data_IF_003752467249
#
_entry.id   IF_003752467249
#
_cell.length_a   1.000
_cell.length_b   1.000
_cell.length_c   1.000
_cell.angle_alpha   90.00
_cell.angle_beta   90.00
_cell.angle_gamma   90.00
#
_symmetry.space_group_name_H-M   'P 1'
#
loop_
_entity.id
_entity.type
_entity.pdbx_description
1 polymer ?
#
# COMPACT_ATOMS: atom_id res chain seq x y z
N UNK A 1 -15.21 15.66 10.33
CA UNK A 1 -14.17 14.50 10.57
C UNK A 1 -14.60 13.42 12.31
N UNK A 2 -15.80 14.58 13.28
CA UNK A 2 -15.83 13.82 14.14
C UNK A 2 -17.00 12.65 14.15
N UNK A 3 -18.31 13.15 13.21
CA UNK A 3 -18.88 12.03 12.84
C UNK A 3 -18.34 10.70 12.34
N UNK A 4 -17.30 10.98 11.22
CA UNK A 4 -16.42 9.46 10.23
C UNK A 4 -16.00 9.06 11.25
N UNK A 5 -15.45 9.38 12.47
CA UNK A 5 -14.87 9.00 13.82
C UNK A 5 -16.31 8.68 14.44
N UNK A 6 -17.23 9.14 14.92
CA UNK A 6 -18.17 8.35 15.45
C UNK A 6 -18.94 6.99 15.18
N UNK A 7 -19.09 7.17 14.08
CA UNK A 7 -19.63 6.36 12.43
C UNK A 7 -18.61 4.97 12.68
N UNK A 8 -17.13 5.47 12.92
CA UNK A 8 -16.07 4.14 12.98
C UNK A 8 -15.93 3.23 14.16
N UNK A 9 -16.36 4.03 15.42
CA UNK A 9 -16.33 3.72 16.83
C UNK A 9 -17.78 3.32 17.07
N UNK A 10 -18.82 3.49 16.58
CA UNK A 10 -20.09 2.42 16.56
C UNK A 10 -19.83 1.23 15.63
N UNK A 11 -19.18 1.13 14.58
CA UNK A 11 -18.71 -0.12 13.86
C UNK A 11 -18.09 -1.09 14.14
N UNK A 12 -16.74 -0.59 14.95
CA UNK A 12 -15.84 -1.38 15.68
C UNK A 12 -16.59 -1.78 16.87
N UNK A 13 -17.62 -1.12 17.72
CA UNK A 13 -18.34 -2.12 18.86
C UNK A 13 -19.24 -3.07 18.18
N UNK A 14 -20.01 -2.66 17.21
CA UNK A 14 -20.86 -4.00 16.54
C UNK A 14 -19.96 -4.98 16.16
N UNK A 15 -18.69 -4.77 15.42
CA UNK A 15 -18.27 -5.88 14.16
C UNK A 15 -17.33 -6.25 14.86
N UNK A 16 -16.57 -5.94 15.73
CA UNK A 16 -15.27 -5.94 16.84
C UNK A 16 -13.98 -5.09 15.64
N UNK A 17 -12.47 -5.15 16.15
CA UNK A 17 -11.72 -4.56 15.13
C UNK A 17 -11.98 -4.50 13.82
N UNK A 18 -11.74 -3.89 13.17
CA UNK A 18 -10.90 -4.07 11.18
C UNK A 18 -10.00 -5.36 11.43
N UNK A 19 -9.50 -5.82 10.14
CA UNK A 19 -8.76 -7.26 9.89
C UNK A 19 -8.05 -6.85 9.21
N UNK A 20 -8.28 -5.84 8.29
CA UNK A 20 -7.58 -5.09 7.10
C UNK A 20 -7.60 -3.51 7.16
N UNK A 21 -5.86 -2.67 7.09
CA UNK A 21 -6.24 -1.40 6.61
C UNK A 21 -5.84 -0.98 5.59
N UNK A 22 -6.26 -1.08 4.82
CA UNK A 22 -6.38 -0.39 3.08
C UNK A 22 -5.48 0.62 3.05
N UNK A 23 -4.18 1.30 2.29
CA UNK A 23 -3.90 2.50 2.03
C UNK A 23 -4.50 2.70 0.42
N UNK A 24 -4.81 3.49 -0.16
CA UNK A 24 -5.04 4.06 -1.36
C UNK A 24 -4.26 5.40 -1.45
N UNK A 25 -3.31 5.84 -2.33
CA UNK A 25 -2.40 7.00 -2.28
C UNK A 25 -2.56 7.64 -3.73
N UNK A 26 -2.76 8.38 -4.49
CA UNK A 26 -2.35 9.06 -5.78
C UNK A 26 -1.33 9.35 -6.20
N UNK A 27 -1.08 8.77 -7.46
CA UNK A 27 -0.20 8.78 -7.97
C UNK A 27 -0.36 9.93 -9.30
N UNK A 28 0.59 11.15 -8.96
CA UNK A 28 0.35 12.23 -9.98
C UNK A 28 1.04 11.89 -11.50
N UNK A 29 2.03 10.67 -11.31
CA UNK A 29 2.11 10.55 -12.71
C UNK A 29 1.44 9.51 -13.62
N UNK A 30 0.21 8.73 -13.44
CA UNK A 30 -0.93 8.25 -13.63
C UNK A 30 -0.96 8.97 -14.90
N UNK A 31 -1.42 7.99 -16.04
CA UNK A 31 -1.40 8.62 -17.50
C UNK A 31 -2.98 9.16 -17.87
N UNK A 32 -3.85 8.65 -16.78
CA UNK A 32 -5.24 9.44 -16.78
C UNK A 32 -5.16 11.11 -16.58
N UNK A 33 -3.90 11.28 -15.68
CA UNK A 33 -3.52 13.09 -15.01
C UNK A 33 -2.70 13.62 -16.45
N UNK A 34 -1.64 12.73 -16.81
CA UNK A 34 -0.61 13.13 -17.88
C UNK A 34 -1.05 13.35 -19.17
N UNK A 35 -2.67 12.66 -19.83
CA UNK A 35 -2.86 12.71 -21.06
C UNK A 35 -4.13 13.78 -20.96
N UNK A 36 -3.96 14.60 -20.45
CA UNK A 36 -4.91 15.74 -20.42
C UNK A 36 -4.46 17.04 -20.90
N UNK A 37 -4.92 17.57 -21.98
CA UNK A 37 -3.86 18.40 -22.74
C UNK A 37 -3.62 19.68 -22.12
N UNK A 38 -2.53 20.15 -22.07
CA UNK A 38 -1.96 21.44 -22.07
C UNK A 38 -2.69 22.57 -22.72
N UNK A 39 -3.80 22.90 -22.18
CA UNK A 39 -4.91 24.51 -22.48
C UNK A 39 -4.39 25.82 -21.40
N UNK A 40 -4.44 26.48 -22.88
CA UNK A 40 -4.37 28.43 -22.47
C UNK A 40 -5.08 29.08 -21.59
N UNK A 41 -5.85 27.87 -20.68
CA UNK A 41 -6.83 28.35 -19.21
C UNK A 41 -7.13 27.63 -18.00
N UNK A 42 -5.37 27.50 -17.59
CA UNK A 42 -5.11 26.76 -16.50
C UNK A 42 -3.98 27.51 -15.71
N UNK A 43 -4.53 28.05 -14.62
CA UNK A 43 -3.95 28.92 -13.61
C UNK A 43 -3.22 27.37 -13.18
N UNK A 44 -1.58 27.14 -13.40
CA UNK A 44 -1.36 26.04 -12.41
C UNK A 44 -1.61 25.05 -11.87
N UNK A 45 -1.81 23.77 -12.97
CA UNK A 45 -1.64 22.71 -12.09
C UNK A 45 -3.57 21.87 -11.99
N UNK A 46 -3.90 21.70 -12.62
CA UNK A 46 -5.73 21.36 -12.15
C UNK A 46 -5.55 20.53 -11.50
N UNK A 47 -5.61 20.85 -10.17
CA UNK A 47 -6.07 19.98 -8.74
C UNK A 47 -7.16 19.15 -8.56
N UNK A 48 -8.17 19.71 -9.47
CA UNK A 48 -9.45 19.05 -9.88
C UNK A 48 -9.55 17.88 -10.63
N UNK A 49 -9.12 17.32 -11.73
CA UNK A 49 -8.25 16.36 -12.33
C UNK A 49 -7.71 15.61 -11.70
N UNK A 50 -6.81 15.53 -10.97
CA UNK A 50 -5.96 14.82 -9.78
C UNK A 50 -7.44 14.31 -8.78
N UNK A 51 -8.05 15.18 -7.82
CA UNK A 51 -8.93 14.19 -7.70
C UNK A 51 -9.90 13.73 -7.90
N UNK A 52 -10.55 14.12 -9.43
CA UNK A 52 -10.80 13.30 -10.42
C UNK A 52 -10.48 11.77 -10.15
N UNK A 53 -9.68 11.80 -11.18
CA UNK A 53 -8.58 10.60 -11.56
C UNK A 53 -8.63 9.43 -10.08
N UNK A 54 -8.20 10.74 -8.79
CA UNK A 54 -7.76 9.17 -8.01
C UNK A 54 -9.13 8.84 -7.40
N UNK A 55 -10.22 9.95 -7.24
CA UNK A 55 -11.77 9.45 -7.00
C UNK A 55 -12.47 8.27 -7.90
N UNK A 56 -12.12 7.77 -9.19
CA UNK A 56 -12.31 7.22 -9.81
C UNK A 56 -11.77 5.99 -9.59
N UNK A 57 -10.44 5.75 -9.46
CA UNK A 57 -9.36 4.70 -8.98
C UNK A 57 -10.02 4.18 -7.47
N UNK A 58 -9.88 4.75 -6.47
CA UNK A 58 -10.62 4.43 -5.79
C UNK A 58 -11.85 3.85 -5.62
N UNK A 59 -12.89 4.45 -6.80
CA UNK A 59 -14.34 3.88 -6.25
C UNK A 59 -13.92 2.50 -6.83
N UNK A 60 -12.83 2.20 -8.08
CA UNK A 60 -12.86 1.01 -8.56
C UNK A 60 -12.16 0.23 -7.61
N UNK A 61 -11.61 0.55 -6.45
CA UNK A 61 -10.88 -0.65 -5.91
C UNK A 61 -12.03 -0.43 -4.75
N UNK A 62 -13.04 0.45 -4.47
CA UNK A 62 -13.93 -0.39 -3.56
C UNK A 62 -15.02 -0.89 -4.61
N UNK A 63 -15.53 -1.26 -5.71
CA UNK A 63 -16.19 -2.05 -6.25
C UNK A 63 -15.13 -3.59 -6.24
N UNK A 64 -14.10 -3.41 -6.67
CA UNK A 64 -13.04 -4.71 -6.80
C UNK A 64 -13.26 -5.77 -5.10
N UNK A 65 -13.16 -4.59 -4.05
CA UNK A 65 -13.58 -4.83 -2.80
C UNK A 65 -15.22 -5.18 -2.47
N UNK A 66 -15.91 -4.91 -2.53
CA UNK A 66 -17.30 -4.79 -2.84
C UNK A 66 -18.22 -5.68 -3.90
N UNK A 67 -17.77 -5.62 -4.91
CA UNK A 67 -18.76 -6.36 -5.85
C UNK A 67 -17.73 -7.60 -6.40
N UNK A 68 -16.71 -7.70 -6.72
CA UNK A 68 -16.18 -8.35 -7.15
C UNK A 68 -15.51 -10.02 -6.10
N UNK A 69 -15.83 -8.66 -5.12
CA UNK A 69 -15.30 -10.03 -3.32
C UNK A 69 -13.70 -10.63 -3.19
N UNK A 70 -13.19 -9.60 -3.41
CA UNK A 70 -11.26 -9.75 -3.48
C UNK A 70 -11.59 -9.97 -1.92
N UNK A 71 -12.29 -9.88 -1.13
CA UNK A 71 -11.75 -10.18 0.32
C UNK A 71 -13.27 -10.71 0.84
N UNK A 72 -13.96 -11.49 -0.12
CA UNK A 72 -15.06 -12.11 0.19
C UNK A 72 -16.01 -10.57 0.73
N UNK A 73 -17.09 -11.48 1.59
CA UNK A 73 -18.08 -10.25 2.86
C UNK A 73 -17.75 -9.70 3.49
N UNK A 74 -17.42 -8.58 3.17
CA UNK A 74 -16.63 -7.19 3.97
C UNK A 74 -18.01 -5.99 4.44
N UNK A 75 -17.06 -5.19 5.45
CA UNK A 75 -17.93 -3.74 5.73
C UNK A 75 -17.06 -3.07 5.98
N UNK A 76 -16.52 -1.81 5.48
CA UNK A 76 -16.01 -1.18 5.36
C UNK A 76 -15.93 0.46 5.85
N UNK A 77 -15.19 1.19 5.93
CA UNK A 77 -15.12 2.52 6.29
C UNK A 77 -13.80 2.90 5.67
N UNK A 78 -14.43 4.20 5.25
CA UNK A 78 -12.90 4.89 4.82
C UNK A 78 -12.91 6.28 5.41
N UNK A 79 -11.81 7.09 5.19
CA UNK A 79 -11.29 8.70 4.94
C UNK A 79 -10.85 8.52 3.91
N UNK A 80 -10.83 10.62 3.33
CA UNK A 80 -9.61 11.01 2.21
C UNK A 80 -9.35 11.91 3.08
N UNK A 81 -8.05 12.00 2.81
CA UNK A 81 -6.84 12.75 3.71
C UNK A 81 -6.29 13.63 2.58
N UNK A 82 -5.64 14.68 2.59
CA UNK A 82 -4.79 15.92 1.76
C UNK A 82 -3.47 15.54 2.54
N UNK A 83 -2.39 14.44 2.56
CA UNK A 83 -1.30 14.69 2.62
C UNK A 83 -0.85 16.16 2.74
N UNK A 84 0.24 16.32 3.50
CA UNK A 84 1.01 17.67 3.23
C UNK A 84 1.85 18.38 2.10
N UNK A 85 1.46 17.53 0.70
CA UNK A 85 1.79 18.25 -0.33
C UNK A 85 0.46 18.12 -1.62
N UNK A 86 -0.93 18.13 -0.80
CA UNK A 86 -2.10 18.45 -1.68
C UNK A 86 -2.67 17.10 -2.56
N UNK A 87 -1.76 16.26 -2.27
CA UNK A 87 -2.47 14.93 -3.39
C UNK A 87 -3.11 14.15 -2.25
N UNK A 88 -4.38 13.41 -2.98
CA UNK A 88 -5.49 12.87 -1.94
C UNK A 88 -4.96 11.47 -1.46
N UNK A 89 -5.37 10.79 -0.32
CA UNK A 89 -4.69 9.47 -0.39
C UNK A 89 -6.31 8.93 0.50
N UNK A 90 -6.25 7.61 0.87
CA UNK A 90 -7.39 7.57 1.38
C UNK A 90 -6.97 6.18 2.10
N UNK A 91 -7.76 6.04 3.59
CA UNK A 91 -7.47 5.29 4.39
C UNK A 91 -8.86 4.14 4.51
N UNK A 92 -8.67 3.17 3.97
CA UNK A 92 -9.89 2.43 4.11
C UNK A 92 -9.35 0.91 5.51
N UNK A 93 -10.72 0.79 6.47
CA UNK A 93 -10.45 0.02 7.18
C UNK A 93 -11.62 -1.34 6.48
N UNK A 94 -11.35 -2.18 6.57
CA UNK A 94 -12.13 -3.84 6.25
C UNK A 94 -12.19 -4.48 7.57
N UNK A 95 -13.92 -4.82 7.73
CA UNK A 95 -14.17 -5.72 9.09
C UNK A 95 -14.53 -7.07 7.97
N UNK A 96 -13.82 -8.26 7.72
CA UNK A 96 -14.33 -9.52 6.87
C UNK A 96 -14.87 -10.47 8.24
N UNK A 97 -16.13 -10.58 6.99
CA UNK A 97 -16.66 -12.09 7.39
C UNK A 97 -15.97 -13.26 8.21
N UNK A 98 -17.23 -13.71 9.11
CA UNK A 98 -16.37 -15.28 9.60
C UNK A 98 -15.69 -16.12 9.00
N UNK A 99 -16.08 -16.12 7.58
CA UNK A 99 -15.67 -16.95 7.23
C UNK A 99 -14.14 -16.52 5.87
N UNK A 100 -14.01 -15.34 5.77
CA UNK A 100 -12.98 -14.67 5.28
C UNK A 100 -11.54 -14.27 5.94
N UNK A 101 -12.15 -14.88 7.72
CA UNK A 101 -11.15 -14.30 8.63
C UNK A 101 -9.57 -14.71 8.40
N UNK A 102 -8.76 -13.89 8.29
CA UNK A 102 -7.18 -13.89 8.84
C UNK A 102 -6.93 -14.62 10.12
N UNK A 103 -6.60 -15.59 10.01
CA UNK A 103 -6.47 -16.89 11.18
C UNK A 103 -4.78 -17.65 11.05
N UNK A 104 -3.96 -17.69 9.92
CA UNK A 104 -3.17 -18.40 9.85
C UNK A 104 -2.23 -17.53 8.78
N UNK A 105 -0.76 -18.15 8.99
CA UNK A 105 0.47 -17.21 8.03
C UNK A 105 -0.33 -17.33 6.71
N UNK A 106 -0.64 -18.75 5.69
CA UNK A 106 -0.75 -18.72 4.75
C UNK A 106 -2.19 -17.99 4.31
N UNK A 107 -3.02 -17.64 5.14
CA UNK A 107 -4.22 -16.59 4.80
C UNK A 107 -3.33 -15.17 4.92
N UNK A 108 -2.88 -15.10 5.48
CA UNK A 108 -1.93 -13.81 5.53
C UNK A 108 -0.83 -13.75 4.08
N UNK A 109 -0.39 -14.59 3.48
CA UNK A 109 0.52 -14.60 2.31
C UNK A 109 -0.60 -14.93 1.29
N UNK A 110 -1.96 -15.44 1.28
CA UNK A 110 -2.73 -15.47 -0.04
C UNK A 110 -3.25 -13.84 -0.12
N UNK A 111 -3.05 -12.83 0.99
CA UNK A 111 -3.31 -11.28 0.61
C UNK A 111 -2.42 -10.52 0.80
N UNK A 112 -1.06 -10.89 0.80
CA UNK A 112 0.27 -9.93 0.88
C UNK A 112 1.24 -10.58 1.00
N UNK A 113 2.18 -9.90 0.17
CA UNK A 113 3.38 -10.32 -0.44
C UNK A 113 4.29 -8.93 0.19
N UNK A 114 5.83 -9.46 0.32
CA UNK A 114 6.55 -8.69 0.40
C UNK A 114 7.82 -9.24 -0.33
N UNK A 115 7.74 -10.26 -1.70
CA UNK A 115 9.06 -10.63 -2.44
C UNK A 115 8.73 -9.67 -3.55
N UNK A 116 9.69 -9.67 -4.70
CA UNK A 116 9.77 -9.12 -6.03
C UNK A 116 8.61 -10.05 -6.97
N UNK A 117 8.03 -9.34 -7.58
CA UNK A 117 7.41 -10.29 -8.51
C UNK A 117 8.16 -11.10 -9.60
N UNK A 118 7.50 -12.02 -10.15
CA UNK A 118 8.30 -12.66 -11.22
C UNK A 118 8.39 -11.51 -12.29
N UNK A 119 9.29 -11.08 -12.92
CA UNK A 119 9.71 -10.51 -14.30
C UNK A 119 9.16 -10.71 -15.41
N UNK A 120 9.06 -12.42 -15.79
CA UNK A 120 8.15 -12.76 -16.92
C UNK A 120 7.13 -13.31 -17.02
N UNK A 121 6.84 -13.55 -15.87
CA UNK A 121 5.33 -14.51 -15.35
C UNK A 121 4.25 -13.38 -14.76
N UNK A 122 4.78 -12.48 -14.46
CA UNK A 122 4.00 -10.86 -14.05
C UNK A 122 4.57 -9.18 -14.25
N UNK A 123 5.23 -9.34 -15.72
CA UNK A 123 5.58 -7.80 -15.45
C UNK A 123 4.89 -6.93 -15.22
N UNK A 124 4.24 -6.78 -15.32
CA UNK A 124 2.98 -5.66 -15.16
C UNK A 124 3.08 -5.16 -13.46
N UNK A 125 2.96 -6.39 -12.97
CA UNK A 125 2.92 -6.55 -11.35
C UNK A 125 4.56 -6.12 -10.94
N UNK A 126 5.84 -6.80 -10.99
CA UNK A 126 6.62 -6.13 -11.52
C UNK A 126 7.03 -4.42 -11.37
N UNK A 127 6.90 -4.45 -12.68
CA UNK A 127 6.95 -2.53 -12.62
C UNK A 127 6.43 -2.13 -11.54
N UNK A 128 5.34 -2.37 -11.53
CA UNK A 128 4.23 -1.53 -10.11
C UNK A 128 5.25 -1.84 -8.97
N UNK A 129 5.55 -3.17 -8.22
CA UNK A 129 6.01 -3.20 -7.01
C UNK A 129 7.71 -2.34 -7.44
N UNK A 130 8.07 -2.33 -8.33
CA UNK A 130 9.76 -2.23 -8.59
C UNK A 130 9.69 -0.38 -8.80
N UNK A 131 8.77 0.09 -8.76
CA UNK A 131 8.30 1.61 -8.86
C UNK A 131 7.76 2.64 -7.76
N UNK A 132 7.06 1.42 -7.07
CA UNK A 132 6.12 2.11 -5.97
C UNK A 132 5.86 1.61 -4.34
N UNK A 133 6.73 0.31 -4.73
CA UNK A 133 6.45 -0.56 -3.09
C UNK A 133 8.08 -0.84 -2.61
N UNK A 134 9.22 -0.25 -3.25
CA UNK A 134 10.16 -0.35 -2.72
C UNK A 134 10.78 0.64 -1.83
N UNK A 135 11.26 0.07 -0.54
CA UNK A 135 11.54 1.40 0.63
C UNK A 135 12.93 1.81 -0.20
N UNK A 136 13.06 2.95 -0.23
CA UNK A 136 14.50 3.56 -0.87
C UNK A 136 14.99 3.79 0.03
N UNK A 137 16.26 3.54 -1.06
CA UNK A 137 17.80 3.18 -0.07
C UNK A 137 18.14 4.03 1.15
N UNK A 138 18.50 3.39 2.35
CA UNK A 138 18.76 3.84 3.70
C UNK A 138 20.08 3.33 4.08
N UNK A 139 20.41 4.19 5.15
CA UNK A 139 21.46 3.57 6.13
C UNK A 139 22.77 4.14 5.38
N UNK A 140 23.65 2.52 4.81
CA UNK A 140 25.03 2.65 4.64
C UNK A 140 24.77 3.12 2.97
N UNK A 141 23.87 2.90 2.22
CA UNK A 141 22.98 3.70 0.92
C UNK A 141 22.65 5.23 1.01
N UNK A 142 22.77 5.17 1.82
CA UNK A 142 21.49 6.74 1.69
C UNK A 142 21.48 7.08 3.33
N UNK A 143 22.51 7.61 4.01
CA UNK A 143 22.18 8.27 5.43
C UNK A 143 21.48 9.44 5.56
N UNK A 144 21.31 10.05 4.43
CA UNK A 144 20.50 11.20 4.52
C UNK A 144 18.99 11.04 4.11
N UNK A 145 18.37 9.75 4.15
CA UNK A 145 17.07 9.34 3.43
C UNK A 145 16.09 9.88 5.06
N UNK A 146 14.72 10.34 4.64
CA UNK A 146 13.80 10.55 5.68
C UNK A 146 13.63 10.12 6.94
N UNK A 147 13.78 8.46 6.31
CA UNK A 147 13.66 7.49 7.46
C UNK A 147 14.61 7.37 8.39
N UNK A 148 15.93 7.89 8.71
CA UNK A 148 16.79 7.82 9.01
C UNK A 148 16.63 8.86 10.57
N UNK A 149 16.83 7.64 11.74
CA UNK A 149 17.18 8.76 13.43
C UNK A 149 18.56 8.38 13.68
N UNK A 150 19.47 8.53 14.32
CA UNK A 150 20.19 7.87 15.34
C UNK A 150 21.17 6.97 14.12
N UNK A 151 21.38 7.41 12.76
CA UNK A 151 22.05 6.27 12.28
C UNK A 151 20.78 4.93 11.68
N UNK A 152 19.59 4.67 12.51
CA UNK A 152 18.77 4.12 11.82
C UNK A 152 17.73 4.13 11.30
N UNK A 153 17.21 3.00 10.29
CA UNK A 153 16.31 3.14 9.65
C UNK A 153 14.81 3.00 10.98
N UNK A 154 14.46 4.30 10.86
CA UNK A 154 13.13 4.11 11.37
C UNK A 154 12.34 2.63 11.67
N UNK A 155 11.95 2.64 10.02
CA UNK A 155 11.25 1.73 9.60
C UNK A 155 11.97 -0.10 9.67
N UNK A 156 13.07 0.05 9.45
CA UNK A 156 14.32 -0.99 10.04
C UNK A 156 14.32 -1.76 8.64
N UNK A 157 14.42 -1.14 7.89
CA UNK A 157 14.64 -1.58 6.76
C UNK A 157 16.69 -1.49 6.50
N UNK A 158 17.14 -1.95 5.52
CA UNK A 158 16.65 -3.85 5.21
C UNK A 158 15.96 -4.37 5.61
N UNK A 159 15.05 -5.18 5.35
CA UNK A 159 14.49 -6.53 6.82
C UNK A 159 15.64 -7.46 6.59
N UNK A 160 15.21 -8.50 7.00
CA UNK A 160 15.84 -9.85 7.60
C UNK A 160 14.80 -10.85 6.13
N UNK A 161 15.92 -11.53 5.84
CA UNK A 161 15.07 -12.67 4.74
C UNK A 161 14.77 -13.96 6.08
N UNK A 162 13.41 -14.27 5.29
CA UNK A 162 12.55 -15.22 6.14
C UNK A 162 11.98 -15.90 4.71
N UNK A 163 12.20 -17.69 5.20
CA UNK A 163 11.41 -18.38 4.25
C UNK A 163 10.14 -18.57 4.55
N UNK A 164 9.60 -18.33 5.38
CA UNK A 164 7.90 -18.38 5.72
C UNK A 164 7.59 -17.06 6.59
N UNK A 165 6.17 -16.37 6.10
CA UNK A 165 5.82 -15.85 7.28
C UNK A 165 5.47 -16.44 8.63
N UNK A 166 5.85 -15.10 9.93
CA UNK A 166 5.97 -15.62 11.19
C UNK A 166 4.99 -14.64 11.78
N UNK A 167 4.63 -15.40 12.89
CA UNK A 167 4.29 -13.79 14.06
C UNK A 167 4.98 -13.25 14.60
N UNK A 168 4.68 -12.06 14.81
CA UNK A 168 5.73 -11.21 15.80
C UNK A 168 4.36 -10.89 17.39
N UNK A 169 5.77 -10.58 18.24
CA UNK A 169 5.48 -10.35 19.63
C UNK A 169 4.44 -9.08 19.27
N UNK A 170 4.71 -8.11 18.66
CA UNK A 170 4.08 -6.19 18.38
C UNK A 170 2.79 -6.59 17.46
N UNK A 171 2.61 -7.85 16.75
CA UNK A 171 1.03 -8.33 16.40
C UNK A 171 1.16 -7.60 14.93
N UNK A 172 2.26 -7.02 14.56
CA UNK A 172 3.00 -7.62 13.19
C UNK A 172 3.05 -8.64 12.29
N UNK A 173 2.50 -9.29 11.00
CA UNK A 173 3.32 -9.92 10.60
C UNK A 173 4.48 -9.49 10.13
N UNK A 174 5.26 -11.13 10.81
CA UNK A 174 7.05 -10.90 9.81
C UNK A 174 7.03 -11.61 8.73
N UNK A 175 6.28 -10.82 7.29
CA UNK A 175 6.04 -11.51 6.62
C UNK A 175 7.26 -12.24 5.72
N UNK A 176 7.41 -13.26 4.70
CA UNK A 176 8.37 -13.97 3.85
C UNK A 176 8.90 -12.93 3.18
N UNK A 177 9.71 -13.35 3.01
CA UNK A 177 11.10 -12.35 2.21
C UNK A 177 12.31 -13.55 1.51
N UNK A 178 12.59 -14.48 0.72
CA UNK A 178 13.30 -15.26 0.35
C UNK A 178 14.47 -15.02 -0.06
N UNK A 179 15.41 -15.27 -0.46
CA UNK A 179 17.27 -14.90 -0.87
C UNK A 179 16.82 -15.06 -2.21
N UNK A 180 16.59 -14.70 -2.95
CA UNK A 180 16.25 -14.40 -4.16
C UNK A 180 17.66 -13.36 -4.71
N UNK A 181 17.39 -13.47 -6.28
CA UNK A 181 18.54 -12.27 -6.96
C UNK A 181 18.00 -10.92 -6.96
N UNK A 182 18.93 -9.93 -6.39
CA UNK A 182 18.50 -8.85 -6.82
C UNK A 182 18.27 -7.87 -7.69
N UNK A 183 17.77 -7.05 -7.83
CA UNK A 183 17.52 -6.42 -9.11
C UNK A 183 17.44 -4.55 -8.62
N UNK A 184 18.57 -4.49 -10.18
CA UNK A 184 19.10 -2.77 -10.53
C UNK A 184 17.56 -1.89 -10.22
N UNK A 185 17.28 -1.56 -9.31
CA UNK A 185 16.39 -0.09 -9.24
C UNK A 185 17.16 1.16 -8.54
N UNK A 186 16.80 2.08 -9.99
CA UNK A 186 17.84 3.15 -9.71
C UNK A 186 19.46 3.13 -9.81
N UNK A 187 20.05 3.17 -9.01
CA UNK A 187 21.61 3.15 -8.80
C UNK A 187 22.11 1.84 -7.85
N UNK A 188 21.39 0.99 -7.28
CA UNK A 188 21.51 0.13 -6.49
C UNK A 188 20.75 -0.99 -6.68
N UNK A 189 21.00 -2.65 -6.13
CA UNK A 189 20.83 -3.78 -6.22
C UNK A 189 20.12 -3.92 -5.05
N UNK A 190 18.69 -4.22 -5.37
CA UNK A 190 17.91 -4.38 -4.01
C UNK A 190 17.26 -5.40 -4.32
N UNK A 191 16.70 -6.00 -2.88
CA UNK A 191 16.47 -7.55 -3.51
C UNK A 191 15.09 -7.31 -2.33
N UNK A 192 14.10 -8.77 -1.72
CA UNK A 192 13.28 -8.83 -1.39
C UNK A 192 12.97 -8.26 0.05
N UNK A 193 14.11 -7.96 0.76
CA UNK A 193 14.45 -6.92 2.21
C UNK A 193 13.84 -5.55 1.93
N UNK A 194 14.05 -5.10 0.58
CA UNK A 194 13.81 -3.59 0.70
C UNK A 194 11.95 -3.83 0.14
N UNK A 195 11.64 -4.63 -0.07
CA UNK A 195 10.51 -4.56 -0.72
C UNK A 195 8.97 -3.99 0.40
N UNK A 196 8.09 -2.88 0.10
CA UNK A 196 7.55 -2.56 1.31
C UNK A 196 5.89 -4.01 0.84
N UNK A 197 5.44 -4.21 1.74
CA UNK A 197 4.09 -5.40 2.06
C UNK A 197 3.35 -4.94 1.33
N UNK A 198 2.86 -5.56 0.27
CA UNK A 198 1.71 -4.92 -1.13
C UNK A 198 0.80 -6.30 -0.89
N UNK A 199 -0.78 -5.96 -1.85
CA UNK A 199 -1.31 -6.93 -1.88
C UNK A 199 -0.95 -7.34 -3.87
N UNK A 200 -1.03 -8.75 -3.49
CA UNK A 200 -0.39 -8.94 -5.42
C UNK A 200 -1.78 -9.29 -6.01
#
# INVERSE_FOLDING_TARGET
>A
MHQNYQDAMAMVRKFGRSDLFVTSTCNPKWVDILNVPEGPQRPEGGPDIVVRVFKMKLTELLDDIMKRNLFGHVIYIYAIEFQKRGLPHAHVLLTLDTYSKIHTKDDIDKYMSAELPDPIADPTLFQIITSCMIHGPCRTLNPNSPCMREGVCTKQYPKEFREKTEENINGYPMYQRKCTESVRIARHDLDNRWVVPYNP
#
